data_IF_776636017167
#
_entry.id   IF_776636017167
#
_cell.length_a   1.000
_cell.length_b   1.000
_cell.length_c   1.000
_cell.angle_alpha   90.00
_cell.angle_beta   90.00
_cell.angle_gamma   90.00
#
_symmetry.space_group_name_H-M   'P 1'
#
loop_
_entity.id
_entity.type
_entity.pdbx_description
1 polymer ?
#
# COMPACT_ATOMS: atom_id res chain seq x y z
N UNK A 1 -25.47 -13.40 17.86
CA UNK A 1 -23.59 -14.05 17.35
C UNK A 1 -23.16 -12.20 17.85
N UNK A 2 -22.66 -12.00 18.65
CA UNK A 2 -21.64 -10.39 18.51
C UNK A 2 -20.69 -10.62 17.56
N UNK A 3 -20.91 -9.74 16.71
CA UNK A 3 -19.76 -9.59 15.73
C UNK A 3 -18.56 -9.55 16.39
N UNK A 4 -17.45 -9.98 15.68
CA UNK A 4 -15.69 -10.03 15.89
C UNK A 4 -15.31 -8.85 16.31
N UNK A 5 -15.14 -8.59 17.47
CA UNK A 5 -14.31 -7.00 17.92
C UNK A 5 -13.20 -7.00 16.72
N UNK A 6 -13.41 -6.09 15.99
CA UNK A 6 -12.43 -6.10 15.15
C UNK A 6 -11.35 -4.36 15.83
N UNK A 7 -10.13 -5.33 16.18
CA UNK A 7 -9.11 -4.46 16.61
C UNK A 7 -8.96 -3.29 15.95
N UNK A 8 -9.20 -1.96 15.83
CA UNK A 8 -8.75 -0.95 15.69
C UNK A 8 -7.16 -0.94 15.57
N UNK A 9 -5.93 -0.71 14.35
CA UNK A 9 -5.03 -0.10 13.99
C UNK A 9 -4.01 -1.88 14.13
N UNK A 10 -4.92 -2.87 14.27
CA UNK A 10 -3.97 -4.57 13.93
C UNK A 10 -2.89 -4.01 12.66
N UNK A 11 -3.36 -3.29 11.22
CA UNK A 11 -2.49 -3.45 10.32
C UNK A 11 -1.28 -2.21 10.72
N UNK A 12 -1.94 -1.31 11.14
CA UNK A 12 -1.00 -0.12 11.19
C UNK A 12 0.46 -0.81 12.44
N UNK A 13 -0.12 -1.31 13.34
CA UNK A 13 0.87 -1.99 14.43
C UNK A 13 1.96 -2.90 13.89
N UNK A 14 1.32 -3.52 12.69
CA UNK A 14 2.34 -4.87 12.17
C UNK A 14 3.05 -4.05 11.11
N UNK A 15 2.63 -3.25 9.91
CA UNK A 15 3.34 -2.31 9.33
C UNK A 15 4.40 -1.73 9.45
N UNK A 16 4.27 -0.64 11.17
CA UNK A 16 5.00 -0.10 12.15
C UNK A 16 6.61 -0.77 12.50
N UNK A 17 5.78 -1.88 12.37
CA UNK A 17 6.73 -2.91 13.19
C UNK A 17 8.22 -3.89 12.66
N UNK A 18 7.43 -3.41 11.20
CA UNK A 18 8.49 -4.16 9.95
C UNK A 18 10.11 -3.56 10.26
N UNK A 19 10.69 -3.88 9.75
CA UNK A 19 12.25 -3.65 9.79
C UNK A 19 12.14 -2.18 8.80
N UNK A 20 11.54 -2.56 7.76
CA UNK A 20 11.35 -1.65 6.27
C UNK A 20 11.14 -0.07 7.27
N UNK A 21 9.89 -0.51 7.83
CA UNK A 21 9.44 0.94 8.52
C UNK A 21 10.39 1.98 8.48
N UNK A 22 11.42 2.11 9.73
CA UNK A 22 12.08 2.93 10.29
C UNK A 22 13.15 3.66 8.71
N UNK A 23 13.44 2.54 7.91
CA UNK A 23 14.66 3.36 6.60
C UNK A 23 13.60 4.12 5.51
N UNK A 24 11.79 4.18 5.59
CA UNK A 24 11.63 4.90 4.66
C UNK A 24 11.10 6.27 5.10
N UNK A 25 11.02 7.59 4.11
CA UNK A 25 10.70 8.62 4.44
C UNK A 25 9.19 8.40 4.88
N UNK A 26 8.51 9.51 5.35
CA UNK A 26 7.46 9.71 6.52
C UNK A 26 6.58 9.70 4.88
N UNK A 27 6.81 10.15 3.81
CA UNK A 27 5.44 10.20 2.60
C UNK A 27 5.70 8.59 2.30
N UNK A 28 5.96 7.46 2.48
CA UNK A 28 6.49 6.20 1.71
C UNK A 28 5.79 5.52 3.31
N UNK A 29 6.31 5.74 4.02
CA UNK A 29 5.47 5.44 5.34
C UNK A 29 3.48 5.65 5.65
N UNK A 30 3.41 7.02 5.30
CA UNK A 30 1.77 7.09 5.13
C UNK A 30 1.16 6.36 4.00
N UNK A 31 2.25 6.55 2.90
CA UNK A 31 1.19 5.54 1.70
C UNK A 31 1.17 4.25 2.22
N UNK A 32 2.39 3.44 2.61
CA UNK A 32 2.15 2.14 3.41
C UNK A 32 0.71 1.90 4.15
N UNK A 33 0.43 3.03 5.28
CA UNK A 33 -0.32 2.59 5.33
C UNK A 33 -1.89 2.53 5.29
N UNK A 34 -1.52 3.37 4.29
CA UNK A 34 -3.65 3.78 3.61
C UNK A 34 -3.39 2.44 2.66
N UNK A 35 -2.18 2.27 1.16
CA UNK A 35 -2.30 0.90 0.84
C UNK A 35 -2.44 -0.16 1.87
N UNK A 36 -2.75 -0.56 2.55
CA UNK A 36 -2.11 -1.55 3.80
C UNK A 36 -3.75 -1.65 3.95
N UNK A 37 -4.56 -0.44 4.06
CA UNK A 37 -6.04 -0.18 4.27
C UNK A 37 -6.66 -0.07 2.95
N UNK A 38 -6.55 -0.04 2.53
CA UNK A 38 -6.85 -0.46 0.80
C UNK A 38 -6.96 -1.89 0.40
N UNK A 39 -5.80 -1.88 0.32
CA UNK A 39 -5.49 -3.52 0.25
C UNK A 39 -6.40 -4.73 0.68
N UNK A 40 -7.47 -4.44 1.84
CA UNK A 40 -8.33 -5.24 2.52
C UNK A 40 -9.34 -5.14 1.70
N UNK A 41 -9.53 -4.22 1.48
CA UNK A 41 -11.03 -3.43 0.80
C UNK A 41 -10.82 -4.19 -1.23
N UNK A 42 -10.04 -3.03 -1.45
CA UNK A 42 -9.39 -3.73 -2.69
C UNK A 42 -8.40 -5.23 -3.41
N UNK A 43 -8.92 -6.16 -3.18
CA UNK A 43 -7.90 -7.20 -3.23
C UNK A 43 -7.26 -7.24 -4.24
N UNK A 44 -7.34 -6.45 -5.46
CA UNK A 44 -6.87 -5.98 -7.17
C UNK A 44 -5.37 -5.80 -6.75
N UNK A 45 -5.45 -5.22 -5.34
CA UNK A 45 -4.02 -4.16 -5.29
C UNK A 45 -3.11 -5.40 -4.38
N UNK A 46 -3.24 -6.26 -4.36
CA UNK A 46 -3.00 -7.16 -3.37
C UNK A 46 -2.54 -8.50 -4.40
N UNK A 47 -3.50 -8.94 -5.22
CA UNK A 47 -4.09 -10.29 -6.42
C UNK A 47 -4.08 -9.76 -7.32
N UNK A 48 -3.57 -8.52 -8.70
CA UNK A 48 -3.62 -8.39 -9.36
C UNK A 48 -4.22 -9.58 -10.19
N UNK A 49 -5.34 -9.41 -11.64
CA UNK A 49 -5.63 -10.44 -12.16
C UNK A 49 -5.03 -9.79 -13.74
N UNK A 50 -4.88 -10.89 -14.43
CA UNK A 50 -4.51 -10.60 -15.78
C UNK A 50 -5.03 -9.46 -16.28
N UNK A 51 -4.20 -8.16 -16.44
CA UNK A 51 -5.26 -7.23 -16.93
C UNK A 51 -5.38 -6.03 -16.04
N UNK A 52 -5.19 -6.50 -14.65
CA UNK A 52 -6.08 -5.41 -13.60
C UNK A 52 -5.20 -4.64 -12.84
N UNK A 53 -4.02 -4.65 -12.96
CA UNK A 53 -2.84 -3.59 -12.12
C UNK A 53 -3.29 -2.71 -11.48
N UNK A 54 -3.36 -2.12 -10.52
CA UNK A 54 -3.61 -0.66 -9.95
C UNK A 54 -2.57 0.07 -10.47
N UNK A 55 -3.34 1.29 -11.55
CA UNK A 55 -2.46 2.57 -11.89
C UNK A 55 -2.27 3.08 -11.08
N UNK A 56 -0.82 3.86 -11.14
CA UNK A 56 -0.44 5.28 -10.62
C UNK A 56 -2.12 6.18 -10.22
N UNK A 57 -1.94 6.34 -11.17
CA UNK A 57 -3.72 7.16 -11.32
C UNK A 57 -4.52 6.49 -10.65
N UNK A 58 -5.26 5.42 -10.47
CA UNK A 58 -6.20 5.22 -9.71
C UNK A 58 -5.75 5.20 -8.16
N UNK A 59 -4.08 5.14 -7.58
CA UNK A 59 -3.74 4.75 -6.38
C UNK A 59 -3.09 6.63 -6.01
N UNK A 60 -3.36 7.63 -6.52
CA UNK A 60 -3.30 9.01 -6.59
C UNK A 60 -4.69 9.61 -6.04
N UNK A 61 -5.79 9.18 -6.69
CA UNK A 61 -7.28 8.90 -6.45
C UNK A 61 -7.26 8.52 -4.86
N UNK A 62 -7.18 7.15 -4.75
CA UNK A 62 -7.65 6.51 -3.27
C UNK A 62 -7.11 7.04 -2.66
N UNK A 63 -5.71 7.55 -2.73
CA UNK A 63 -4.65 8.29 -1.62
C UNK A 63 -5.29 9.68 -1.47
N UNK A 64 -5.94 10.73 -2.20
CA UNK A 64 -6.08 12.13 -2.55
C UNK A 64 -4.79 12.82 -2.73
N UNK A 65 -3.47 11.99 -3.27
CA UNK A 65 -2.32 12.67 -3.36
C UNK A 65 -1.64 13.35 -4.63
N UNK A 66 -1.24 14.20 -4.79
CA UNK A 66 -0.48 14.53 -5.69
C UNK A 66 0.76 13.14 -6.77
N UNK A 67 0.34 12.55 -7.78
CA UNK A 67 1.04 11.62 -8.77
C UNK A 67 2.40 11.91 -8.24
N UNK A 68 3.12 13.06 -8.65
CA UNK A 68 4.33 13.11 -8.26
C UNK A 68 5.10 12.75 -7.15
N UNK A 69 4.59 13.49 -5.72
CA UNK A 69 5.05 12.54 -4.58
C UNK A 69 4.52 11.47 -4.40
N UNK A 70 3.36 10.51 -4.46
CA UNK A 70 3.24 9.46 -4.59
C UNK A 70 3.91 8.57 -5.37
N UNK A 71 4.38 9.04 -6.66
CA UNK A 71 5.23 8.49 -7.18
C UNK A 71 7.12 8.37 -6.32
N UNK A 72 7.31 9.32 -5.90
CA UNK A 72 8.34 9.29 -5.04
C UNK A 72 8.08 8.73 -4.67
N UNK A 73 6.91 8.46 -3.15
CA UNK A 73 7.18 7.68 -2.39
C UNK A 73 7.00 6.15 -2.84
N UNK A 74 6.48 5.37 -4.00
CA UNK A 74 5.93 4.43 -4.20
C UNK A 74 7.48 3.79 -4.83
N UNK A 75 8.47 4.31 -5.50
CA UNK A 75 9.74 4.25 -5.20
C UNK A 75 10.80 3.38 -4.23
N UNK A 76 10.08 4.24 -3.26
CA UNK A 76 10.92 3.73 -1.51
C UNK A 76 10.15 2.43 -1.37
N UNK A 77 8.72 2.43 -1.71
CA UNK A 77 8.19 0.71 -1.15
C UNK A 77 8.75 0.17 -1.91
N UNK A 78 8.63 0.52 -3.53
CA UNK A 78 9.53 -0.53 -4.21
C UNK A 78 11.00 -1.23 -3.82
N UNK A 79 12.15 -0.47 -3.96
CA UNK A 79 13.48 -0.50 -3.40
C UNK A 79 13.56 -1.20 -2.16
N UNK A 80 12.47 -1.31 -1.69
CA UNK A 80 12.03 -1.95 -0.17
C UNK A 80 11.45 -3.08 0.04
N UNK A 81 11.03 -3.89 -1.53
CA UNK A 81 10.09 -5.10 -1.72
C UNK A 81 8.90 -5.20 -1.21
N UNK A 82 8.20 -3.83 -1.06
CA UNK A 82 7.00 -3.42 0.05
C UNK A 82 5.72 -3.60 -1.37
N UNK A 83 5.84 -2.80 -2.10
CA UNK A 83 5.54 -2.53 -3.34
C UNK A 83 5.57 -3.73 -4.80
N UNK A 84 5.30 -4.27 -5.52
CA UNK A 84 6.04 -4.76 -6.85
C UNK A 84 5.34 -3.78 -7.85
N UNK A 85 6.44 -3.51 -9.17
CA UNK A 85 5.86 -2.40 -10.30
C UNK A 85 4.96 -3.58 -11.24
N UNK A 86 4.31 -3.73 -12.26
CA UNK A 86 4.00 -4.43 -12.72
C UNK A 86 3.51 -3.59 -14.19
N UNK A 87 3.69 -4.40 -15.18
CA UNK A 87 3.66 -3.94 -16.55
C UNK A 87 2.59 -2.63 -16.64
N UNK A 88 1.78 -2.76 -16.05
CA UNK A 88 0.37 -1.57 -16.62
C UNK A 88 -0.08 -1.11 -14.46
N UNK A 89 0.82 -1.13 -13.66
CA UNK A 89 0.59 -0.78 -12.10
C UNK A 89 1.58 -1.27 -11.66
N UNK A 90 0.77 -1.52 -10.18
CA UNK A 90 1.52 -1.84 -8.71
C UNK A 90 0.64 -3.05 -8.03
N UNK A 91 1.14 -3.85 -7.38
CA UNK A 91 1.01 -4.66 -6.27
C UNK A 91 1.57 -4.22 -4.79
N UNK A 92 0.72 -4.77 -3.67
CA UNK A 92 1.11 -4.78 -2.61
C UNK A 92 1.38 -5.86 -2.18
N UNK A 93 2.79 -6.02 -1.60
CA UNK A 93 3.27 -7.75 -1.50
C UNK A 93 3.05 -7.57 -0.26
N UNK A 94 3.41 -6.38 0.39
CA UNK A 94 4.13 -6.61 2.32
C UNK A 94 2.68 -6.19 3.30
N UNK A 95 2.50 -6.60 4.06
CA UNK A 95 1.91 -5.97 5.67
C UNK A 95 2.40 -5.80 6.59
#
# INVERSE_FOLDING_TARGET
MAAPRQRFGKHARSVMADRRWVLLPLAARAAWLQLTDIGDVMPELRHPRSGGAVTITELSRLLAADPKELTAALEHLVRRDIMEPLDSGYRLKAF
#
